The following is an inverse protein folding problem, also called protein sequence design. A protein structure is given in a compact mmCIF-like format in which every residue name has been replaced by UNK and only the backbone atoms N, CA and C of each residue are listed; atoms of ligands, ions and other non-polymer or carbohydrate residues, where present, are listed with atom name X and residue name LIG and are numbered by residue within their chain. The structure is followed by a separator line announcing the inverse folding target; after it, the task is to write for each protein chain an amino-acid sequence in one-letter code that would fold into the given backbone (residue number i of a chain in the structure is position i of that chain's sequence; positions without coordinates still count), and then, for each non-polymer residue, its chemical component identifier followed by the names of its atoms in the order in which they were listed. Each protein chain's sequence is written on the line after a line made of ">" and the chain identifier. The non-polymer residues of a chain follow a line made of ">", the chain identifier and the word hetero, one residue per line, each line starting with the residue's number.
data_IF_746102849240
#
_entry.id   IF_746102849240
#
_cell.length_a   1.000
_cell.length_b   1.000
_cell.length_c   1.000
_cell.angle_alpha   90.00
_cell.angle_beta   90.00
_cell.angle_gamma   90.00
#
_symmetry.space_group_name_H-M   'P 1'
#
loop_
_entity.id
_entity.type
_entity.pdbx_description
1 polymer ?
#
# COMPACT_ATOMS: atom_id res chain seq x y z
N UNK A 1 11.99 0.81 22.67
CA UNK A 1 12.02 2.41 22.24
C UNK A 1 10.66 2.11 21.20
N UNK A 2 9.04 2.63 21.38
CA UNK A 2 8.17 1.86 20.33
C UNK A 2 9.09 3.20 19.47
N UNK A 3 8.39 2.48 18.26
CA UNK A 3 9.03 3.21 16.88
C UNK A 3 7.27 3.57 16.71
N UNK A 4 7.01 5.09 16.61
CA UNK A 4 5.83 5.88 16.54
C UNK A 4 6.01 6.34 14.79
N UNK A 5 4.77 5.94 14.25
CA UNK A 5 4.33 6.11 12.74
C UNK A 5 3.68 7.31 12.70
N UNK A 6 4.89 8.23 12.07
CA UNK A 6 4.46 9.59 11.70
C UNK A 6 3.04 9.75 11.64
N UNK A 7 1.89 10.87 11.96
CA UNK A 7 0.71 10.63 11.66
C UNK A 7 -0.03 11.05 9.92
N UNK A 8 1.34 11.90 9.59
CA UNK A 8 1.00 11.94 7.48
C UNK A 8 1.33 10.35 7.10
N UNK A 9 2.24 9.70 7.62
CA UNK A 9 1.93 8.17 7.11
C UNK A 9 1.10 7.42 7.48
N UNK A 10 -0.01 7.48 8.54
CA UNK A 10 -0.99 6.71 8.43
C UNK A 10 -1.91 7.35 8.05
N UNK A 11 -2.53 8.56 7.83
CA UNK A 11 -3.20 9.02 6.90
C UNK A 11 -2.83 8.49 5.65
N UNK A 12 -1.71 9.07 4.96
CA UNK A 12 -1.39 8.49 3.06
C UNK A 12 -1.96 7.14 3.31
N UNK A 13 -1.41 6.35 4.60
CA UNK A 13 -1.42 4.67 4.51
C UNK A 13 -3.08 4.35 4.24
N UNK A 14 -3.77 5.20 5.01
CA UNK A 14 -5.34 4.82 5.25
C UNK A 14 -5.98 5.20 3.72
N UNK A 15 -5.49 6.50 2.80
CA UNK A 15 -6.12 7.08 1.80
C UNK A 15 -5.79 6.19 0.32
N UNK A 16 -4.45 5.52 0.67
CA UNK A 16 -3.82 4.89 -0.69
C UNK A 16 -4.49 3.17 -0.55
N UNK A 17 -4.48 2.89 0.33
CA UNK A 17 -4.95 1.48 1.18
C UNK A 17 -5.89 1.43 1.58
N UNK A 18 -6.96 1.18 0.98
CA UNK A 18 -8.38 0.94 1.93
C UNK A 18 -8.25 -0.03 2.91
N UNK A 19 -9.43 -0.38 3.59
CA UNK A 19 -9.94 -1.25 4.16
C UNK A 19 -9.46 -2.63 3.43
N UNK A 20 -9.34 -3.44 4.07
CA UNK A 20 -9.27 -5.18 3.76
C UNK A 20 -10.31 -5.68 2.70
N UNK A 21 -9.97 -5.53 1.50
CA UNK A 21 -11.34 -6.09 0.44
C UNK A 21 -10.41 -7.03 -0.66
N UNK A 22 -11.43 -8.15 -0.22
CA UNK A 22 -11.10 -9.56 -1.33
C UNK A 22 -11.23 -9.41 -2.54
N UNK A 23 -12.47 -8.23 -3.01
CA UNK A 23 -11.68 -8.34 -4.50
C UNK A 23 -10.68 -7.91 -5.39
N UNK A 24 -9.64 -7.16 -4.41
CA UNK A 24 -8.77 -6.85 -4.47
C UNK A 24 -7.39 -8.16 -4.66
N UNK A 25 -7.59 -8.81 -4.23
CA UNK A 25 -6.72 -10.07 -3.56
C UNK A 25 -6.71 -11.05 -5.16
N UNK A 26 -6.01 -11.33 -5.10
CA UNK A 26 -5.20 -12.48 -5.65
C UNK A 26 -5.72 -14.06 -5.49
N UNK A 27 -6.69 -15.18 -6.05
CA UNK A 27 -7.67 -15.60 -6.10
C UNK A 27 -6.84 -16.64 -4.89
N UNK A 28 -5.70 -17.03 -5.14
CA UNK A 28 -4.68 -18.06 -4.68
C UNK A 28 -4.34 -17.67 -2.72
N UNK A 29 -4.44 -16.91 -2.67
CA UNK A 29 -4.45 -16.09 -1.25
C UNK A 29 -5.58 -15.53 -0.38
N UNK A 30 -7.14 -15.83 -1.16
CA UNK A 30 -8.15 -15.12 -0.81
C UNK A 30 -8.76 -15.53 0.78
N UNK A 31 -8.39 -16.77 0.98
CA UNK A 31 -8.88 -17.23 2.48
C UNK A 31 -7.81 -16.73 3.57
N UNK A 32 -6.58 -16.50 3.00
CA UNK A 32 -6.03 -15.32 4.40
C UNK A 32 -5.67 -14.16 4.21
N UNK A 33 -6.98 -13.60 5.06
CA UNK A 33 -7.07 -11.96 4.71
C UNK A 33 -5.78 -11.15 5.00
N UNK A 34 -5.11 -11.96 6.19
CA UNK A 34 -3.90 -11.12 7.16
C UNK A 34 -2.88 -10.86 5.94
N UNK A 35 -2.44 -12.29 5.16
CA UNK A 35 -1.20 -12.14 3.88
C UNK A 35 -2.15 -11.19 2.56
N UNK A 36 -3.09 -11.85 2.60
CA UNK A 36 -3.40 -11.11 1.47
C UNK A 36 -3.87 -9.37 1.14
N UNK A 37 -4.41 -8.99 2.57
CA UNK A 37 -4.15 -7.31 2.33
C UNK A 37 -2.64 -6.92 2.14
N UNK A 38 -1.70 -7.52 3.33
CA UNK A 38 -0.52 -7.32 3.53
C UNK A 38 -0.09 -7.26 2.16
N UNK A 39 -0.01 -8.07 1.47
CA UNK A 39 0.77 -8.67 -0.04
C UNK A 39 0.28 -7.42 -1.03
N UNK A 40 -0.74 -7.54 -0.91
CA UNK A 40 -1.90 -6.52 -1.87
C UNK A 40 -1.09 -4.88 -1.43
N UNK A 41 -1.32 -4.36 0.13
CA UNK A 41 -1.24 -3.51 0.31
C UNK A 41 0.39 -2.75 -0.23
N UNK A 42 1.14 -3.80 0.33
CA UNK A 42 2.86 -3.63 -0.24
C UNK A 42 2.83 -3.73 -1.71
N UNK A 43 2.64 -4.45 -2.83
CA UNK A 43 2.24 -4.06 -3.72
C UNK A 43 1.73 -2.62 -4.70
N UNK A 44 0.51 -2.38 -3.77
CA UNK A 44 0.16 -0.74 -4.35
C UNK A 44 1.22 -0.02 -4.05
N UNK A 45 2.06 0.12 -2.07
CA UNK A 45 3.14 1.18 -2.19
C UNK A 45 4.39 0.70 -3.10
N UNK A 46 4.55 -0.14 -3.69
CA UNK A 46 5.58 -0.44 -4.82
C UNK A 46 5.23 0.68 -5.96
N UNK A 47 3.92 0.75 -6.32
CA UNK A 47 3.43 1.11 -7.31
C UNK A 47 3.08 2.64 -7.34
N UNK A 48 3.17 3.04 -6.34
CA UNK A 48 2.85 4.65 -6.10
C UNK A 48 4.52 5.57 -5.63
N UNK A 49 5.31 4.35 -5.08
CA UNK A 49 6.55 4.79 -5.34
C UNK A 49 7.63 4.57 -7.05
N UNK A 50 7.19 4.10 -7.47
CA UNK A 50 7.15 4.25 -8.68
C UNK A 50 6.56 5.58 -9.62
N UNK A 51 5.19 5.35 -9.04
CA UNK A 51 4.83 6.73 -9.95
C UNK A 51 5.52 8.16 -9.85
N UNK A 52 5.44 8.08 -8.27
CA UNK A 52 6.41 9.31 -7.87
C UNK A 52 7.86 9.78 -8.36
N UNK A 53 8.38 8.61 -8.45
CA UNK A 53 9.70 8.79 -9.27
C UNK A 53 9.57 9.06 -10.80
N UNK A 54 8.61 8.62 -11.52
CA UNK A 54 8.51 8.97 -12.45
C UNK A 54 8.21 10.45 -12.84
N UNK A 55 7.40 10.92 -11.67
CA UNK A 55 6.60 12.39 -11.88
C UNK A 55 8.13 13.02 -11.55
N UNK A 56 8.68 13.16 -10.70
CA UNK A 56 10.24 13.26 -10.30
C UNK A 56 10.93 13.80 -11.74
N UNK A 57 11.00 12.45 -12.34
CA UNK A 57 11.70 12.63 -13.43
C UNK A 57 11.39 13.46 -15.00
N UNK A 58 9.49 12.97 -14.62
CA UNK A 58 9.43 14.26 -15.61
C UNK A 58 9.02 15.65 -15.90
N UNK A 59 9.42 16.02 -14.84
CA UNK A 59 9.77 17.20 -13.97
C UNK A 59 10.86 18.31 -14.76
N UNK A 60 11.79 17.37 -15.45
CA UNK A 60 13.16 18.31 -15.85
C UNK A 60 13.14 18.05 -17.21
#
# INVERSE_FOLDING_TARGET
>A
METQIPIIVDVLYRYFVTDPNPKFWPEYIRDDPVKAHGLWSFYRGLCLGMQVSQACLNTQ
#
